data_IF_531607400216
#
_entry.id   IF_531607400216
#
_cell.length_a   1.000
_cell.length_b   1.000
_cell.length_c   1.000
_cell.angle_alpha   90.00
_cell.angle_beta   90.00
_cell.angle_gamma   90.00
#
_symmetry.space_group_name_H-M   'P 1'
#
loop_
_entity.id
_entity.type
_entity.pdbx_description
1 polymer ?
#
# COMPACT_ATOMS: atom_id res chain seq x y z
N UNK A 1 15.00 -16.25 -81.71
CA UNK A 1 14.48 -17.47 -80.24
C UNK A 1 16.12 -17.40 -79.60
N UNK A 2 15.27 -16.63 -78.71
CA UNK A 2 16.40 -17.18 -77.04
C UNK A 2 15.56 -16.90 -76.44
N UNK A 3 15.72 -17.74 -75.00
CA UNK A 3 14.80 -18.15 -74.04
C UNK A 3 14.68 -17.09 -73.00
N UNK A 4 13.29 -16.98 -72.58
CA UNK A 4 12.35 -16.46 -71.21
C UNK A 4 12.88 -16.93 -69.98
N UNK A 5 14.02 -17.27 -69.36
CA UNK A 5 14.71 -17.38 -68.22
C UNK A 5 13.64 -16.92 -67.15
N UNK A 6 12.69 -17.70 -66.42
CA UNK A 6 11.69 -17.46 -65.40
C UNK A 6 12.46 -17.79 -64.34
N UNK A 7 13.01 -16.79 -63.70
CA UNK A 7 13.27 -16.25 -62.24
C UNK A 7 12.21 -16.88 -61.12
N UNK A 8 12.55 -18.03 -60.54
CA UNK A 8 11.67 -18.24 -59.45
C UNK A 8 11.58 -17.26 -58.08
N UNK A 9 10.68 -17.05 -57.26
CA UNK A 9 10.25 -16.24 -56.46
C UNK A 9 11.47 -16.97 -54.72
N UNK A 10 12.43 -16.35 -54.63
CA UNK A 10 13.41 -16.56 -53.68
C UNK A 10 12.29 -16.65 -52.39
N UNK A 11 11.81 -18.06 -51.78
CA UNK A 11 11.40 -17.54 -50.38
C UNK A 11 12.27 -17.13 -49.23
N UNK A 12 11.39 -16.06 -48.67
CA UNK A 12 12.15 -15.41 -47.60
C UNK A 12 12.55 -16.40 -46.50
N UNK A 13 13.57 -16.65 -46.51
CA UNK A 13 13.87 -17.68 -45.36
C UNK A 13 13.32 -16.86 -43.77
N UNK A 14 12.35 -17.17 -43.15
CA UNK A 14 12.01 -16.40 -41.80
C UNK A 14 12.95 -17.50 -41.10
N UNK A 15 14.01 -16.99 -40.65
CA UNK A 15 14.37 -17.35 -39.67
C UNK A 15 13.36 -17.68 -38.72
N UNK A 16 13.21 -18.83 -37.76
CA UNK A 16 12.35 -19.53 -36.94
C UNK A 16 13.10 -18.75 -35.63
N UNK A 17 12.37 -18.13 -34.93
CA UNK A 17 12.36 -17.62 -33.87
C UNK A 17 12.57 -18.91 -32.88
N UNK A 18 13.45 -18.87 -32.18
CA UNK A 18 13.72 -19.45 -31.05
C UNK A 18 12.72 -19.11 -29.71
N UNK A 19 11.40 -19.85 -29.57
CA UNK A 19 10.46 -20.37 -28.46
C UNK A 19 10.18 -21.33 -28.23
N UNK A 20 11.45 -21.29 -26.57
CA UNK A 20 10.96 -22.41 -25.57
C UNK A 20 9.74 -22.73 -24.80
N UNK A 21 9.11 -23.70 -25.55
CA UNK A 21 7.83 -24.49 -24.76
C UNK A 21 8.35 -25.12 -23.18
N UNK A 22 7.72 -24.43 -22.16
CA UNK A 22 7.62 -25.26 -20.98
C UNK A 22 6.46 -25.76 -20.44
N UNK A 23 6.40 -26.68 -19.37
CA UNK A 23 5.32 -27.07 -18.79
C UNK A 23 4.79 -26.31 -17.52
N UNK A 24 3.37 -26.29 -17.51
CA UNK A 24 3.19 -25.42 -16.74
C UNK A 24 3.53 -26.14 -14.91
N UNK A 25 3.87 -26.09 -14.15
CA UNK A 25 4.34 -27.05 -12.52
C UNK A 25 3.30 -25.98 -11.86
N UNK A 26 2.13 -25.35 -12.03
CA UNK A 26 1.15 -25.24 -11.21
C UNK A 26 0.24 -24.43 -12.50
N UNK A 27 -0.92 -25.26 -12.43
CA UNK A 27 -2.48 -25.02 -13.28
C UNK A 27 -3.47 -24.29 -12.09
N UNK A 28 -3.38 -22.96 -12.91
CA UNK A 28 -4.80 -21.87 -12.26
C UNK A 28 -5.71 -22.09 -12.92
N UNK A 29 -6.80 -23.79 -12.09
CA UNK A 29 -7.24 -24.29 -12.76
C UNK A 29 -9.40 -23.16 -12.82
N UNK A 30 -9.00 -22.02 -11.55
CA UNK A 30 -10.21 -21.26 -11.52
C UNK A 30 -9.66 -20.08 -11.92
N UNK A 31 -10.42 -18.91 -12.70
CA UNK A 31 -10.13 -17.34 -13.11
C UNK A 31 -10.82 -16.95 -12.04
N UNK A 32 -9.96 -16.76 -10.99
CA UNK A 32 -10.05 -15.93 -9.45
C UNK A 32 -11.08 -14.50 -9.87
N UNK A 33 -12.03 -14.00 -9.42
CA UNK A 33 -12.56 -12.95 -9.46
C UNK A 33 -11.84 -12.22 -8.36
N UNK A 34 -10.90 -10.29 -9.45
CA UNK A 34 -10.64 -9.51 -8.53
C UNK A 34 -11.53 -8.32 -8.10
N UNK A 35 -11.97 -8.12 -7.04
CA UNK A 35 -11.89 -6.73 -6.73
C UNK A 35 -11.19 -5.69 -6.59
N UNK A 36 -11.28 -4.40 -6.81
CA UNK A 36 -10.10 -3.68 -6.26
C UNK A 36 -10.70 -3.24 -4.94
N UNK A 37 -11.61 -3.16 -4.19
CA UNK A 37 -12.26 -2.39 -2.99
C UNK A 37 -12.00 -0.84 -2.88
N UNK A 38 -12.94 -0.46 -4.49
CA UNK A 38 -13.18 1.07 -4.34
C UNK A 38 -14.69 1.13 -5.37
N UNK A 39 -14.89 -0.42 -5.41
CA UNK A 39 -16.64 -0.37 -5.72
C UNK A 39 -17.59 0.62 -5.36
N UNK A 40 -17.54 0.79 -4.06
CA UNK A 40 -18.53 1.68 -3.74
C UNK A 40 -18.04 3.22 -3.47
N UNK A 41 -17.27 3.67 -3.97
CA UNK A 41 -16.41 4.98 -3.90
C UNK A 41 -16.46 6.02 -5.40
N UNK A 42 -16.61 7.41 -5.39
CA UNK A 42 -16.52 7.90 -6.44
C UNK A 42 -15.77 8.85 -6.97
N UNK A 43 -14.97 8.26 -7.77
CA UNK A 43 -13.74 9.02 -8.07
C UNK A 43 -14.13 10.84 -8.27
N UNK A 44 -13.49 11.47 -7.51
CA UNK A 44 -13.95 12.99 -7.57
C UNK A 44 -13.29 13.73 -8.47
N UNK A 45 -11.65 13.18 -8.51
CA UNK A 45 -10.36 14.04 -8.62
C UNK A 45 -9.75 12.52 -9.35
N UNK A 46 -8.88 12.36 -10.24
CA UNK A 46 -8.02 11.92 -10.92
C UNK A 46 -6.88 12.65 -12.05
N UNK A 47 -5.67 12.79 -11.42
CA UNK A 47 -4.37 13.09 -12.50
C UNK A 47 -3.52 12.44 -12.83
N UNK A 48 -2.12 12.56 -13.13
CA UNK A 48 -1.51 11.73 -13.37
C UNK A 48 -0.46 12.68 -12.31
N UNK A 49 0.61 11.70 -11.77
CA UNK A 49 1.74 12.21 -10.91
C UNK A 49 2.72 11.08 -10.53
N UNK A 50 4.00 11.52 -9.86
CA UNK A 50 5.02 10.61 -9.43
C UNK A 50 4.85 10.86 -8.01
N UNK A 51 5.25 9.81 -7.02
CA UNK A 51 5.25 10.18 -5.47
C UNK A 51 6.28 9.40 -5.05
N UNK A 52 6.75 10.33 -4.21
CA UNK A 52 8.06 10.18 -3.34
C UNK A 52 7.72 9.84 -2.11
N UNK A 53 8.72 8.96 -1.08
CA UNK A 53 8.55 9.05 0.55
C UNK A 53 10.23 9.44 0.94
N UNK A 54 9.82 10.45 1.82
CA UNK A 54 11.26 10.95 2.33
C UNK A 54 11.72 9.18 3.35
N UNK A 55 12.97 8.91 3.17
CA UNK A 55 13.84 8.14 3.73
C UNK A 55 14.04 8.55 4.90
N UNK A 56 13.84 8.40 6.75
CA UNK A 56 14.62 9.08 7.55
C UNK A 56 15.92 8.82 7.91
N UNK A 57 15.86 7.37 7.69
CA UNK A 57 17.62 7.16 7.99
C UNK A 57 18.47 7.70 7.04
N UNK A 58 18.35 7.07 5.40
CA UNK A 58 19.30 7.74 4.87
C UNK A 58 18.82 8.83 4.58
N UNK A 59 18.06 10.01 5.25
CA UNK A 59 17.68 11.22 4.65
C UNK A 59 17.24 11.67 3.38
N UNK A 60 16.57 11.18 2.49
CA UNK A 60 16.74 11.22 1.18
C UNK A 60 15.09 10.99 0.72
N UNK A 61 14.77 11.12 -0.60
CA UNK A 61 13.66 11.22 -1.07
C UNK A 61 14.10 10.11 -1.89
N UNK A 62 12.51 8.65 -1.44
CA UNK A 62 13.24 7.82 -2.72
C UNK A 62 11.58 7.68 -3.70
N UNK A 63 11.97 7.12 -4.45
CA UNK A 63 10.42 7.40 -5.15
C UNK A 63 9.68 5.87 -5.10
N UNK A 64 8.20 6.64 -4.56
CA UNK A 64 7.41 5.15 -3.98
C UNK A 64 6.50 4.90 -5.31
N UNK A 65 6.28 5.81 -6.12
CA UNK A 65 5.60 4.85 -7.31
C UNK A 65 4.76 6.78 -8.50
N UNK A 66 5.40 5.46 -9.74
CA UNK A 66 4.31 6.81 -10.76
C UNK A 66 3.21 6.25 -11.48
N UNK A 67 2.43 6.98 -11.39
CA UNK A 67 1.01 6.68 -11.66
C UNK A 67 0.00 7.81 -11.47
N UNK A 68 -1.57 7.31 -11.84
CA UNK A 68 -2.71 8.06 -11.42
C UNK A 68 -3.55 8.47 -9.52
N UNK A 69 -3.01 9.44 -9.29
CA UNK A 69 -3.35 9.62 -7.92
C UNK A 69 -5.24 10.40 -7.98
N UNK A 70 -6.02 9.32 -7.28
CA UNK A 70 -7.30 9.63 -7.22
C UNK A 70 -7.90 10.03 -5.72
N UNK A 71 -8.66 11.01 -5.66
CA UNK A 71 -9.62 11.38 -4.62
C UNK A 71 -10.89 10.63 -4.90
N UNK A 72 -11.30 9.24 -3.64
CA UNK A 72 -12.31 8.56 -4.02
C UNK A 72 -13.37 9.13 -2.61
N UNK A 73 -14.68 9.08 -2.95
CA UNK A 73 -15.87 9.60 -2.22
C UNK A 73 -16.54 8.31 -1.76
N UNK A 74 -16.90 7.56 -0.63
CA UNK A 74 -17.20 6.69 -0.68
C UNK A 74 -18.64 6.91 -0.50
N UNK A 75 -20.13 6.38 -1.18
CA UNK A 75 -20.69 6.87 -1.41
C UNK A 75 -21.96 6.56 -0.33
N UNK A 76 -22.30 5.81 1.18
CA UNK A 76 -22.28 6.00 1.87
C UNK A 76 -21.76 6.97 3.17
N UNK A 77 -20.62 6.80 3.45
CA UNK A 77 -20.05 7.66 4.74
C UNK A 77 -19.61 8.73 4.25
N UNK A 78 -19.75 9.37 3.16
CA UNK A 78 -19.25 10.21 2.62
C UNK A 78 -17.76 10.34 2.62
N UNK A 79 -17.15 9.53 3.46
CA UNK A 79 -15.30 10.28 3.43
C UNK A 79 -14.64 10.17 1.95
N UNK A 80 -13.70 10.90 2.05
CA UNK A 80 -12.76 10.56 1.18
C UNK A 80 -11.47 10.15 1.46
N UNK A 81 -10.44 9.31 0.71
CA UNK A 81 -9.72 8.90 0.69
C UNK A 81 -8.48 9.21 -0.61
N UNK A 82 -7.88 9.28 -0.75
CA UNK A 82 -6.15 8.91 -1.78
C UNK A 82 -6.18 8.04 -1.65
N UNK A 83 -5.99 7.46 -3.28
CA UNK A 83 -5.69 5.78 -3.84
C UNK A 83 -4.80 6.44 -4.83
N UNK A 84 -3.46 5.98 -4.60
CA UNK A 84 -2.33 5.94 -6.04
C UNK A 84 -2.25 4.47 -6.08
N UNK A 85 -2.06 4.00 -7.68
CA UNK A 85 -1.72 2.98 -7.73
C UNK A 85 -0.78 3.00 -8.72
N UNK A 86 0.50 2.33 -8.66
CA UNK A 86 1.67 1.86 -9.80
C UNK A 86 1.32 1.73 -11.49
N UNK A 87 1.71 2.33 -12.03
CA UNK A 87 1.99 1.83 -13.63
C UNK A 87 2.19 -0.01 -14.07
N UNK A 88 1.31 -0.33 -14.75
CA UNK A 88 1.78 -1.88 -15.01
C UNK A 88 1.16 -3.07 -14.08
N UNK A 89 2.12 -2.79 -12.88
CA UNK A 89 1.98 -3.51 -12.03
C UNK A 89 0.49 -2.99 -10.94
N UNK A 90 0.01 -2.21 -11.04
CA UNK A 90 -1.28 -1.69 -10.30
C UNK A 90 -1.28 -2.05 -8.98
N UNK A 91 -0.21 -2.11 -8.32
CA UNK A 91 0.26 -1.94 -6.90
C UNK A 91 0.01 -0.53 -6.02
N UNK A 92 -0.74 -0.54 -5.10
CA UNK A 92 -0.92 0.78 -4.11
C UNK A 92 0.17 1.01 -3.71
N UNK A 93 0.15 2.70 -3.80
CA UNK A 93 1.83 3.09 -3.18
C UNK A 93 1.25 4.45 -2.58
N UNK A 94 -0.07 4.44 -2.21
CA UNK A 94 -0.45 5.69 -0.90
C UNK A 94 -2.35 5.09 -0.93
N UNK A 95 -2.36 4.89 -0.13
CA UNK A 95 -3.96 4.90 0.24
C UNK A 95 -4.07 5.34 1.88
N UNK A 96 -4.73 6.55 2.08
CA UNK A 96 -5.04 7.32 3.65
C UNK A 96 -6.33 8.07 3.06
N UNK A 97 -7.10 8.28 4.23
CA UNK A 97 -8.19 9.14 4.47
C UNK A 97 -7.25 10.84 4.59
N UNK A 98 -8.45 11.54 3.68
CA UNK A 98 -7.42 13.28 3.81
C UNK A 98 -7.92 13.67 4.99
N UNK A 99 -7.35 13.79 6.17
CA UNK A 99 -8.16 14.43 7.50
C UNK A 99 -7.92 15.63 7.41
N UNK A 100 -8.26 16.97 8.54
CA UNK A 100 -7.89 18.10 7.97
C UNK A 100 -6.80 18.20 8.98
N UNK A 101 -6.09 17.55 9.26
CA UNK A 101 -4.63 17.73 10.15
C UNK A 101 -3.49 18.21 8.58
N UNK A 102 -3.71 17.20 7.67
CA UNK A 102 -3.05 17.34 6.52
C UNK A 102 -2.33 18.55 6.28
N UNK A 103 -1.07 18.58 5.88
CA UNK A 103 -1.07 19.95 4.88
C UNK A 103 -0.36 20.42 3.70
N UNK A 104 -0.73 20.26 2.75
CA UNK A 104 0.11 20.31 1.91
C UNK A 104 1.03 21.68 1.68
N UNK A 105 2.64 21.55 1.75
CA UNK A 105 3.66 22.40 2.33
C UNK A 105 4.31 22.43 0.52
N UNK A 106 4.30 23.28 0.01
CA UNK A 106 5.71 24.06 -1.23
C UNK A 106 6.93 23.18 -0.94
N UNK A 107 7.30 22.22 -1.90
CA UNK A 107 8.73 21.66 -1.73
C UNK A 107 10.00 22.93 -2.25
N UNK A 108 10.31 23.05 -1.72
CA UNK A 108 11.81 24.02 -1.48
C UNK A 108 12.51 23.36 -3.43
N UNK A 109 12.36 24.38 -4.51
CA UNK A 109 13.12 24.13 -5.65
C UNK A 109 12.09 23.73 -6.67
N UNK A 110 10.30 23.61 -6.36
CA UNK A 110 9.22 23.01 -7.09
C UNK A 110 8.05 23.60 -7.06
N UNK A 111 8.06 24.12 -8.23
CA UNK A 111 6.58 24.92 -8.61
C UNK A 111 5.19 24.03 -8.29
N UNK A 112 5.74 22.48 -8.76
CA UNK A 112 4.91 21.63 -9.36
C UNK A 112 5.02 20.68 -8.47
N UNK A 113 4.86 20.75 -7.34
CA UNK A 113 5.77 19.13 -6.22
C UNK A 113 5.05 19.90 -4.42
N UNK A 114 4.20 19.11 -3.73
CA UNK A 114 3.74 19.46 -2.88
C UNK A 114 4.41 17.94 -1.31
N UNK A 115 4.44 18.49 -0.36
CA UNK A 115 5.45 17.74 0.47
C UNK A 115 4.48 17.52 1.85
N UNK A 116 3.67 16.23 2.26
CA UNK A 116 2.60 16.68 3.64
C UNK A 116 2.90 15.17 4.19
N UNK A 117 2.38 15.45 5.48
CA UNK A 117 2.96 13.98 6.31
C UNK A 117 1.76 13.26 6.33
N UNK A 118 1.73 11.94 6.58
CA UNK A 118 0.19 10.93 6.88
C UNK A 118 0.65 10.48 7.93
N UNK A 119 -0.56 10.04 8.82
CA UNK A 119 -0.34 9.22 10.19
C UNK A 119 -0.50 7.79 10.02
N UNK A 120 -1.61 7.76 9.46
CA UNK A 120 -2.05 6.36 8.90
C UNK A 120 -1.86 6.13 7.20
N UNK A 121 -0.66 5.99 6.64
CA UNK A 121 -0.84 5.27 5.40
C UNK A 121 -0.78 3.71 4.89
N UNK A 122 -1.73 3.01 4.41
CA UNK A 122 -1.99 1.25 4.18
C UNK A 122 -1.71 1.00 3.65
N UNK A 123 -1.25 1.94 2.17
CA UNK A 123 -0.44 1.13 0.78
C UNK A 123 0.39 -0.03 0.67
N UNK A 124 1.29 -0.31 2.21
CA UNK A 124 1.87 -1.06 1.96
C UNK A 124 1.49 -2.34 3.52
N UNK A 125 0.23 -2.34 3.60
CA UNK A 125 -0.44 -3.59 4.36
C UNK A 125 -0.81 -2.66 5.52
N UNK A 126 0.00 -2.31 6.73
CA UNK A 126 -0.48 -2.06 7.85
C UNK A 126 -0.39 -0.23 7.91
N UNK A 127 -0.76 0.13 9.04
CA UNK A 127 -0.67 1.82 8.87
C UNK A 127 0.70 2.38 9.30
N UNK A 128 1.04 3.11 8.34
CA UNK A 128 2.65 3.85 8.47
C UNK A 128 2.54 5.45 8.68
N UNK A 129 3.35 5.79 9.22
CA UNK A 129 3.42 7.70 9.65
C UNK A 129 4.45 7.79 8.36
N UNK A 130 3.82 8.84 7.70
CA UNK A 130 4.84 8.84 6.19
C UNK A 130 4.82 10.08 6.45
N UNK A 131 6.18 10.66 5.22
CA UNK A 131 6.18 11.83 5.47
C UNK A 131 6.37 11.63 3.52
N UNK A 132 5.28 12.48 3.09
CA UNK A 132 5.18 11.80 1.36
C UNK A 132 5.38 13.26 0.56
N UNK A 133 5.67 12.93 -0.43
CA UNK A 133 6.25 14.39 -1.63
C UNK A 133 4.98 13.67 -3.10
N UNK A 134 3.91 14.49 -3.48
CA UNK A 134 3.68 14.20 -4.64
C UNK A 134 3.97 15.56 -5.83
N UNK A 135 4.55 15.48 -7.26
CA UNK A 135 5.20 16.10 -7.86
C UNK A 135 4.10 15.97 -9.50
N UNK A 136 3.35 16.91 -9.97
CA UNK A 136 2.74 16.88 -11.13
C UNK A 136 3.46 17.46 -12.38
N UNK A 137 3.48 17.32 -13.18
CA UNK A 137 3.44 17.72 -14.92
C UNK A 137 4.14 19.47 -15.34
N UNK A 138 3.19 19.82 -14.08
CA UNK A 138 3.28 21.29 -14.33
C UNK A 138 2.75 21.75 -13.01
N UNK A 139 3.16 23.52 -12.66
CA UNK A 139 2.30 23.77 -11.78
C UNK A 139 1.11 24.27 -11.34
N UNK A 140 0.31 24.24 -12.79
CA UNK A 140 -1.21 23.94 -13.06
C UNK A 140 -2.24 23.04 -12.48
N UNK A 141 -1.44 21.71 -13.01
CA UNK A 141 -1.61 20.52 -12.31
C UNK A 141 -1.56 20.09 -10.72
N UNK A 142 -0.45 20.78 -9.98
CA UNK A 142 -0.14 20.73 -8.82
C UNK A 142 -1.06 22.23 -7.80
N UNK A 143 -1.13 23.01 -8.56
CA UNK A 143 -2.98 23.66 -8.03
C UNK A 143 -4.00 23.44 -7.85
N UNK A 144 -4.55 22.51 -9.43
CA UNK A 144 -5.37 22.13 -9.31
C UNK A 144 -5.56 21.08 -7.86
N UNK A 145 -4.67 19.79 -7.90
CA UNK A 145 -4.60 18.99 -7.09
C UNK A 145 -4.89 19.43 -5.50
N UNK A 146 -3.94 20.87 -4.88
CA UNK A 146 -4.17 21.33 -4.17
C UNK A 146 -5.53 21.85 -4.15
N UNK A 147 -6.41 22.45 -4.59
CA UNK A 147 -7.95 22.76 -4.49
C UNK A 147 -8.70 21.26 -4.22
N UNK A 148 -8.53 20.52 -5.10
CA UNK A 148 -9.71 19.45 -4.99
C UNK A 148 -8.95 18.80 -3.54
N UNK A 149 -7.80 18.58 -3.09
CA UNK A 149 -7.29 17.89 -2.24
C UNK A 149 -7.94 19.07 -0.76
N UNK A 150 -7.61 20.39 -0.72
CA UNK A 150 -8.40 21.08 0.37
C UNK A 150 -9.68 21.08 0.36
N UNK A 151 -11.02 21.18 -0.59
CA UNK A 151 -11.90 20.92 -0.73
C UNK A 151 -12.72 19.20 -0.02
N UNK A 152 -11.60 18.18 -0.49
CA UNK A 152 -11.81 16.97 0.43
C UNK A 152 -11.73 17.16 1.13
N UNK A 153 -10.99 17.68 2.10
CA UNK A 153 -10.81 17.89 3.51
C UNK A 153 -11.66 18.45 4.12
N UNK A 154 -12.11 19.03 3.72
CA UNK A 154 -13.81 20.24 4.52
C UNK A 154 -14.67 18.90 4.29
N UNK A 155 -14.88 18.33 2.88
CA UNK A 155 -15.94 17.36 2.82
C UNK A 155 -15.72 16.62 4.16
N UNK A 156 -14.65 16.11 4.29
CA UNK A 156 -14.16 14.78 5.39
C UNK A 156 -14.97 15.59 6.54
N UNK A 157 -14.28 17.02 7.20
CA UNK A 157 -14.83 17.24 8.25
C UNK A 157 -16.16 17.48 8.28
N UNK A 158 -17.16 17.75 7.50
CA UNK A 158 -18.69 18.05 7.67
C UNK A 158 -18.75 16.45 7.85
N UNK A 159 -18.37 14.84 7.19
CA UNK A 159 -18.52 13.85 7.37
C UNK A 159 -18.63 13.23 8.10
N UNK A 160 -17.97 14.18 8.97
CA UNK A 160 -17.48 13.17 10.51
C UNK A 160 -18.55 14.47 11.26
N UNK A 161 -18.65 15.29 11.41
CA UNK A 161 -19.87 16.21 12.38
C UNK A 161 -21.30 15.50 12.26
N UNK A 162 -21.45 14.95 10.66
CA UNK A 162 -22.81 14.80 10.35
C UNK A 162 -23.04 12.94 11.07
N UNK A 163 -22.05 12.17 10.75
CA UNK A 163 -22.19 10.52 11.46
C UNK A 163 -21.67 10.09 12.54
N UNK A 164 -22.76 10.49 13.27
CA UNK A 164 -22.32 9.48 14.97
C UNK A 164 -23.60 8.50 14.72
N UNK A 165 -23.27 7.30 14.30
CA UNK A 165 -23.50 6.45 15.01
C UNK A 165 -22.14 5.35 15.69
N UNK A 166 -22.40 5.05 16.53
CA UNK A 166 -21.41 4.63 17.38
C UNK A 166 -21.17 2.84 16.77
N UNK A 167 -20.05 2.84 16.80
CA UNK A 167 -19.67 1.05 16.64
C UNK A 167 -20.08 0.47 17.85
N UNK A 168 -21.44 -0.35 17.31
CA UNK A 168 -21.69 -1.37 18.54
C UNK A 168 -20.64 -2.86 18.41
N UNK A 169 -19.34 -2.34 19.73
CA UNK A 169 -18.95 -3.82 20.12
C UNK A 169 -19.53 -4.46 20.62
N UNK A 170 -19.31 -5.12 19.66
CA UNK A 170 -19.86 -7.21 19.96
C UNK A 170 -18.87 -7.70 20.85
N UNK A 171 -18.66 -7.86 22.35
CA UNK A 171 -17.87 -8.52 22.70
C UNK A 171 -17.16 -9.90 22.63
N UNK A 172 -15.99 -9.74 22.16
CA UNK A 172 -15.58 -11.29 22.04
C UNK A 172 -14.98 -11.44 23.03
N UNK A 173 -15.39 -12.47 24.70
CA UNK A 173 -15.55 -13.14 25.40
C UNK A 173 -13.74 -14.11 25.58
N UNK A 174 -13.45 -13.35 26.26
CA UNK A 174 -12.10 -14.00 26.39
C UNK A 174 -12.29 -15.02 27.77
N UNK A 175 -11.99 -16.34 27.78
CA UNK A 175 -11.67 -17.11 29.03
C UNK A 175 -10.55 -17.47 29.20
N UNK A 176 -9.72 -16.66 30.16
CA UNK A 176 -8.30 -17.31 30.40
C UNK A 176 -8.76 -18.52 31.50
N UNK A 177 -8.30 -19.86 31.43
CA UNK A 177 -8.14 -20.76 32.20
C UNK A 177 -7.34 -21.28 32.93
N UNK A 178 -6.82 -20.25 34.09
CA UNK A 178 -5.93 -20.58 35.34
C UNK A 178 -6.59 -21.88 36.45
N UNK A 179 -5.91 -23.05 36.28
CA UNK A 179 -6.76 -23.82 37.58
C UNK A 179 -5.40 -24.80 38.04
N UNK A 180 -4.77 -24.35 38.99
CA UNK A 180 -3.72 -25.06 39.89
C UNK A 180 -4.08 -26.09 41.20
N UNK A 181 -3.52 -27.87 40.42
CA UNK A 181 -3.59 -28.63 41.85
C UNK A 181 -2.42 -29.00 41.81
N UNK A 182 -2.58 -28.97 43.26
CA UNK A 182 -0.82 -29.79 43.34
C UNK A 182 -1.75 -31.03 44.37
N UNK A 183 -0.41 -32.41 44.95
CA UNK A 183 0.09 -33.01 45.70
C UNK A 183 -0.85 -34.80 45.25
N UNK A 184 -0.33 -36.02 45.67
CA UNK A 184 1.40 -35.90 46.43
C UNK A 184 1.57 -37.52 45.85
N UNK A 185 2.81 -37.93 45.23
CA UNK A 185 3.49 -39.65 45.73
C UNK A 185 4.84 -39.03 45.85
N UNK A 186 5.09 -40.07 46.65
CA UNK A 186 6.82 -40.32 47.06
C UNK A 186 7.38 -40.95 45.80
N UNK A 187 9.04 -41.60 45.98
CA UNK A 187 9.86 -41.65 46.87
C UNK A 187 11.02 -41.74 46.46
N UNK A 188 12.51 -41.74 47.40
CA UNK A 188 13.43 -41.82 47.63
C UNK A 188 14.54 -40.66 47.09
N UNK A 189 15.44 -40.38 48.20
CA UNK A 189 16.30 -40.75 49.48
C UNK A 189 17.62 -41.06 48.66
N UNK A 190 18.47 -40.27 49.30
CA UNK A 190 19.87 -40.07 49.93
C UNK A 190 21.11 -39.34 49.25
N UNK A 191 21.97 -38.47 50.01
CA UNK A 191 22.85 -37.84 49.70
C UNK A 191 23.21 -36.65 50.43
N UNK A 192 24.10 -36.88 51.27
CA UNK A 192 24.70 -35.73 52.53
C UNK A 192 25.23 -34.85 52.30
N UNK A 193 25.31 -33.70 53.16
CA UNK A 193 26.61 -32.75 53.44
C UNK A 193 26.72 -31.62 53.00
N UNK A 194 26.96 -30.77 54.28
CA UNK A 194 27.74 -29.42 54.39
C UNK A 194 28.27 -28.52 53.40
N UNK A 195 27.64 -26.76 53.98
CA UNK A 195 28.62 -26.11 54.55
C UNK A 195 30.20 -25.65 54.07
N UNK A 196 30.40 -24.58 53.93
CA UNK A 196 30.02 -23.13 54.75
C UNK A 196 30.79 -22.17 53.42
N UNK A 197 29.86 -21.32 53.57
CA UNK A 197 30.53 -19.73 53.52
C UNK A 197 31.50 -18.97 52.82
N UNK A 198 31.26 -17.79 52.84
CA UNK A 198 31.80 -16.79 52.24
C UNK A 198 32.97 -16.08 50.52
N UNK A 199 32.60 -14.95 50.18
CA UNK A 199 33.14 -14.15 50.14
C UNK A 199 34.07 -13.53 49.23
N UNK A 200 33.79 -13.15 47.77
CA UNK A 200 34.94 -11.77 47.35
C UNK A 200 35.49 -12.79 46.10
N UNK A 201 35.24 -12.38 44.79
CA UNK A 201 35.72 -10.86 43.75
C UNK A 201 34.70 -10.22 43.62
#
# INVERSE_FOLDING_TARGET
>A
MSEHETKEPVEAGAEAEHDPQFDPVIKLEHKVEVKTNEEDEDVQFKIRAKLFRFDKESKEWKERGTGDVRLLKHKETKKVRLVMRRDKTLKVCANHFLSPEIKLQPNVGSDRSWVYNVTADVSDGEPAAETLAIRFANSENADLFKKEFESAQEANKNASNENVPAPETTPAKSEDQTKKDQETSAHGADGAATSDDKKEA
#
